data_IF_966205620933
#
_entry.id   IF_966205620933
#
_cell.length_a   1.000
_cell.length_b   1.000
_cell.length_c   1.000
_cell.angle_alpha   90.00
_cell.angle_beta   90.00
_cell.angle_gamma   90.00
#
_symmetry.space_group_name_H-M   'P 1'
#
loop_
_entity.id
_entity.type
_entity.pdbx_description
1 polymer ?
#
# COMPACT_ATOMS: atom_id res chain seq x y z
N UNK A 1 19.61 -8.63 13.20
CA UNK A 1 19.47 -7.96 11.99
C UNK A 1 18.24 -7.36 11.82
N UNK A 2 18.60 -5.60 11.43
CA UNK A 2 16.79 -5.28 10.84
C UNK A 2 16.71 -6.11 9.66
N UNK A 3 15.46 -7.11 9.71
CA UNK A 3 14.78 -7.39 8.38
C UNK A 3 14.25 -6.12 7.68
N UNK A 4 15.40 -6.24 6.48
CA UNK A 4 14.65 -4.93 5.43
C UNK A 4 13.00 -5.09 5.13
N UNK A 5 12.41 -4.82 5.40
CA UNK A 5 11.11 -4.70 5.18
C UNK A 5 11.04 -4.43 3.30
N UNK A 6 10.70 -5.60 2.68
CA UNK A 6 10.50 -5.53 1.32
C UNK A 6 9.13 -4.72 0.50
N UNK A 7 9.01 -4.10 0.00
CA UNK A 7 8.04 -2.92 -0.42
C UNK A 7 7.79 -3.39 -1.70
N UNK A 8 6.12 -2.80 -2.35
CA UNK A 8 5.83 -3.13 -3.43
C UNK A 8 5.14 -1.94 -3.86
N UNK A 9 5.06 -1.78 -4.60
CA UNK A 9 3.96 -0.34 -5.49
C UNK A 9 2.94 -1.33 -6.35
N UNK A 10 1.84 -0.56 -6.09
CA UNK A 10 0.70 -0.70 -6.68
C UNK A 10 0.08 0.40 -7.92
N UNK A 11 -0.16 1.23 -8.89
CA UNK A 11 -0.13 2.06 -9.40
C UNK A 11 -2.10 1.70 -9.68
N UNK A 12 -2.93 2.62 -8.84
CA UNK A 12 -4.52 2.35 -9.03
C UNK A 12 -4.71 3.30 -10.19
N UNK A 13 -3.88 4.37 -11.11
CA UNK A 13 -4.26 5.13 -12.19
C UNK A 13 -4.78 6.55 -11.45
N UNK A 14 -5.57 6.71 -12.21
CA UNK A 14 -6.67 8.55 -11.84
C UNK A 14 -6.81 8.54 -11.14
N UNK A 15 -6.63 9.79 -10.33
CA UNK A 15 -7.18 9.42 -8.67
C UNK A 15 -9.07 9.83 -8.74
N UNK A 16 -9.48 10.10 -9.98
CA UNK A 16 -11.15 10.24 -9.45
C UNK A 16 -11.53 8.44 -9.93
N UNK A 17 -10.93 7.94 -11.15
CA UNK A 17 -11.60 6.65 -11.21
C UNK A 17 -10.91 5.66 -9.96
N UNK A 18 -9.90 5.88 -8.63
CA UNK A 18 -8.67 5.24 -8.70
C UNK A 18 -9.54 4.94 -7.28
N UNK A 19 -10.62 6.21 -6.53
CA UNK A 19 -10.90 5.89 -5.38
C UNK A 19 -11.75 4.99 -5.24
N UNK A 20 -12.75 3.90 -5.46
CA UNK A 20 -13.28 2.91 -5.51
C UNK A 20 -12.29 1.88 -5.62
N UNK A 21 -11.30 1.46 -6.13
CA UNK A 21 -10.50 0.80 -6.08
C UNK A 21 -9.53 0.90 -4.93
N UNK A 22 -9.34 2.07 -4.33
CA UNK A 22 -8.66 2.26 -3.22
C UNK A 22 -9.13 1.92 -2.06
N UNK A 23 -10.28 1.99 -2.00
CA UNK A 23 -11.19 1.86 -0.69
C UNK A 23 -11.56 -0.12 -0.74
N UNK A 24 -11.78 -0.52 -1.71
CA UNK A 24 -11.66 -1.97 -2.40
C UNK A 24 -10.50 -2.56 -1.77
N UNK A 25 -9.16 -2.00 -2.04
CA UNK A 25 -7.97 -2.74 -1.34
C UNK A 25 -8.23 -2.16 -0.20
N UNK A 26 -8.32 -1.02 -0.03
CA UNK A 26 -7.93 -1.16 1.53
C UNK A 26 -9.12 -1.54 2.71
N UNK A 27 -10.35 -2.58 2.41
CA UNK A 27 -11.51 -3.21 2.84
C UNK A 27 -10.47 -4.23 3.14
N UNK A 28 -9.89 -4.86 1.73
CA UNK A 28 -9.13 -6.44 1.63
C UNK A 28 -7.75 -6.09 2.89
N UNK A 29 -7.18 -5.17 2.70
CA UNK A 29 -6.20 -5.30 3.27
C UNK A 29 -6.40 -5.35 4.91
N UNK A 30 -7.78 -4.39 5.45
CA UNK A 30 -7.86 -4.75 7.04
C UNK A 30 -8.31 -6.22 7.19
N UNK A 31 -8.99 -6.91 6.60
CA UNK A 31 -9.29 -8.43 6.46
C UNK A 31 -8.15 -9.22 7.11
N UNK A 32 -6.99 -9.08 6.04
CA UNK A 32 -6.00 -9.62 5.91
C UNK A 32 -5.07 -9.24 7.10
N UNK A 33 -4.83 -8.00 7.54
CA UNK A 33 -4.45 -7.44 8.86
C UNK A 33 -4.87 -8.33 10.05
N UNK A 34 -6.08 -8.12 9.93
CA UNK A 34 -6.89 -9.17 11.03
C UNK A 34 -6.64 -10.56 11.22
N UNK A 35 -6.75 -11.35 10.24
CA UNK A 35 -6.91 -12.40 9.82
C UNK A 35 -5.02 -12.87 10.43
N UNK A 36 -4.13 -12.14 10.36
CA UNK A 36 -2.98 -12.18 10.49
C UNK A 36 -2.34 -11.81 11.82
N UNK A 37 -3.61 -11.75 13.07
CA UNK A 37 -3.32 -11.60 14.62
C UNK A 37 -2.88 -10.29 14.54
N UNK A 38 -2.86 -9.06 13.41
CA UNK A 38 -2.18 -7.42 13.36
C UNK A 38 -0.64 -7.70 13.42
N UNK A 39 -0.06 -8.34 12.74
CA UNK A 39 1.40 -8.63 12.06
C UNK A 39 2.07 -7.14 12.19
N UNK A 40 3.25 -7.09 13.07
CA UNK A 40 3.55 -5.57 13.17
C UNK A 40 4.32 -5.11 11.92
N UNK A 41 4.94 -6.26 10.67
CA UNK A 41 5.44 -6.32 9.91
C UNK A 41 4.22 -5.54 8.32
N UNK A 42 3.26 -6.08 8.59
CA UNK A 42 2.65 -5.35 7.43
C UNK A 42 1.93 -4.30 7.85
N UNK A 43 2.60 -3.55 6.49
CA UNK A 43 1.84 -1.86 6.25
C UNK A 43 1.58 -1.70 5.07
N UNK A 44 1.06 -0.60 4.80
CA UNK A 44 0.14 -0.57 3.43
C UNK A 44 0.09 1.51 3.75
N UNK A 45 0.67 2.20 2.62
CA UNK A 45 0.33 3.48 2.74
C UNK A 45 -0.19 3.75 1.30
N UNK A 46 -0.37 5.55 0.77
CA UNK A 46 -0.64 5.57 -0.49
C UNK A 46 -0.39 7.04 -0.38
N UNK A 47 0.18 6.92 -1.99
CA UNK A 47 -0.07 8.82 -1.66
C UNK A 47 -0.85 9.37 -3.27
N UNK A 48 -1.15 10.35 -3.51
CA UNK A 48 -0.94 10.80 -4.71
C UNK A 48 0.04 11.98 -5.59
N UNK A 49 0.23 11.17 -6.51
CA UNK A 49 1.42 12.04 -7.01
C UNK A 49 0.71 13.20 -8.43
N UNK A 50 0.89 14.25 -8.55
CA UNK A 50 0.46 14.76 -9.38
C UNK A 50 1.44 14.92 -10.70
N UNK A 51 0.61 14.32 -11.88
CA UNK A 51 1.10 13.79 -12.91
C UNK A 51 1.58 15.52 -14.16
N UNK A 52 1.75 15.37 -15.39
CA UNK A 52 1.92 16.45 -15.74
C UNK A 52 0.15 16.63 -16.38
N UNK A 53 -0.25 15.61 -16.79
CA UNK A 53 -1.84 15.73 -17.11
C UNK A 53 -2.98 14.97 -16.06
N UNK A 54 -2.52 13.88 -14.90
CA UNK A 54 -3.63 13.82 -13.97
C UNK A 54 -3.06 13.06 -12.65
N UNK A 55 -3.37 14.01 -11.61
CA UNK A 55 -3.03 12.99 -10.40
C UNK A 55 -3.39 11.59 -10.13
N UNK A 56 -1.95 10.55 -9.99
CA UNK A 56 -2.47 9.45 -9.69
C UNK A 56 -2.56 8.47 -8.53
N UNK A 57 -2.71 7.96 -7.96
CA UNK A 57 -2.33 7.05 -6.81
C UNK A 57 -2.27 6.06 -6.95
N UNK A 58 -0.64 5.92 -6.14
CA UNK A 58 0.23 5.00 -5.73
C UNK A 58 -0.23 4.04 -4.31
N UNK A 59 -0.12 3.02 -4.42
CA UNK A 59 -0.27 1.97 -3.03
C UNK A 59 1.14 1.51 -2.89
N UNK A 60 1.43 1.92 -1.38
CA UNK A 60 2.58 1.11 -1.46
C UNK A 60 2.04 0.29 0.44
N UNK A 61 2.56 -1.63 -0.17
CA UNK A 61 2.66 -2.21 0.74
C UNK A 61 3.82 -2.99 1.04
N UNK A 62 3.68 -3.95 2.54
CA UNK A 62 4.89 -4.59 2.29
C UNK A 62 4.78 -6.07 2.09
N UNK A 63 5.83 -7.05 1.55
CA UNK A 63 5.53 -8.15 1.17
C UNK A 63 5.08 -8.91 1.96
N UNK A 64 4.83 -8.87 3.13
CA UNK A 64 3.53 -9.34 3.76
C UNK A 64 2.25 -9.43 3.33
N UNK A 65 2.26 -8.30 3.07
CA UNK A 65 0.57 -8.22 2.49
C UNK A 65 0.46 -8.42 1.21
N UNK A 66 1.66 -8.50 0.36
CA UNK A 66 1.84 -9.16 -0.94
C UNK A 66 1.76 -10.53 -0.77
N UNK A 67 2.25 -11.52 0.15
CA UNK A 67 2.17 -12.35 0.21
C UNK A 67 0.98 -13.33 0.48
N UNK A 68 0.11 -12.07 1.42
CA UNK A 68 -1.06 -12.23 2.24
C UNK A 68 -2.40 -12.41 0.33
N UNK A 69 -2.11 -11.02 0.33
CA UNK A 69 -3.07 -11.07 -0.61
C UNK A 69 -2.71 -11.18 -2.11
N UNK A 70 -1.48 -11.27 -2.35
CA UNK A 70 -1.15 -11.54 -4.27
C UNK A 70 -2.09 -10.77 -5.21
N UNK A 71 -1.72 -8.86 -4.97
CA UNK A 71 -2.03 -8.55 -5.11
C UNK A 71 -1.75 -8.17 -6.72
N UNK A 72 -2.40 -8.00 -7.88
CA UNK A 72 -2.61 -7.47 -9.22
C UNK A 72 -1.99 -6.56 -9.39
N UNK A 73 -0.71 -6.56 -10.78
CA UNK A 73 0.47 -5.23 -10.72
C UNK A 73 1.29 -4.69 -9.72
N UNK A 74 1.63 -5.57 -8.61
CA UNK A 74 2.36 -5.38 -7.87
C UNK A 74 3.48 -5.72 -7.71
N UNK A 75 4.51 -4.46 -8.03
CA UNK A 75 5.90 -4.72 -8.10
C UNK A 75 6.80 -3.95 -7.52
N UNK A 76 7.92 -4.95 -7.00
CA UNK A 76 9.12 -4.79 -6.19
C UNK A 76 9.76 -3.00 -6.40
N UNK A 77 9.77 -2.59 -4.92
CA UNK A 77 10.09 -1.07 -4.87
C UNK A 77 10.77 -0.38 -3.94
N UNK A 78 11.48 -0.37 -3.87
CA UNK A 78 12.38 0.62 -2.62
C UNK A 78 11.31 1.24 -1.58
N UNK A 79 11.76 0.82 0.09
CA UNK A 79 10.95 2.27 0.58
C UNK A 79 10.38 3.14 0.38
N UNK A 80 8.96 3.54 0.44
CA UNK A 80 8.47 5.30 -0.17
C UNK A 80 9.12 5.49 1.71
N UNK A 81 9.65 6.87 0.49
CA UNK A 81 9.34 8.10 2.14
C UNK A 81 8.07 8.58 2.97
N UNK A 82 8.14 8.97 3.76
CA UNK A 82 7.02 8.73 4.57
C UNK A 82 6.79 10.23 4.84
N UNK A 83 7.81 11.07 4.20
CA UNK A 83 7.14 12.70 3.94
C UNK A 83 5.70 13.15 3.26
N UNK A 84 5.01 12.21 2.72
CA UNK A 84 4.09 12.52 1.72
C UNK A 84 2.65 11.03 1.86
N UNK A 85 3.23 10.27 2.82
CA UNK A 85 2.37 8.83 2.64
C UNK A 85 1.00 9.38 3.81
N UNK A 86 0.18 8.69 2.79
CA UNK A 86 -1.00 8.36 3.98
C UNK A 86 -1.03 7.51 4.00
N UNK A 87 -1.74 6.92 5.23
CA UNK A 87 -1.92 5.40 5.98
C UNK A 87 -3.09 5.13 5.37
N UNK A 88 -2.97 3.56 5.00
CA UNK A 88 -3.87 2.93 4.05
C UNK A 88 -4.65 1.74 5.19
N UNK A 89 -4.06 1.26 5.65
CA UNK A 89 -3.85 0.03 6.18
C UNK A 89 -2.67 -1.20 7.31
N UNK A 90 -3.20 -1.59 8.15
CA UNK A 90 -1.94 -2.43 9.11
C UNK A 90 -1.60 -1.67 10.37
N UNK A 91 -0.16 -2.19 10.79
CA UNK A 91 0.62 -1.59 11.60
C UNK A 91 1.30 0.00 11.28
N UNK A 92 0.55 0.88 11.96
CA UNK A 92 0.69 2.28 11.40
C UNK A 92 1.99 2.72 12.48
N UNK A 93 2.90 2.46 11.73
CA UNK A 93 4.43 3.05 13.13
C UNK A 93 4.54 4.50 12.37
N UNK A 94 4.85 4.78 13.35
CA UNK A 94 5.30 6.78 13.59
C UNK A 94 6.24 7.28 12.62
#
# INVERSE_FOLDING_TARGET
MKDKLEWYAINLGDAILATTALYELQDQLDKVYQDSDRCEAMQAYYRYESGNTHCKVNVYLTAHFQQALCVKGALPCMAPLYSDLTFLAGNKTP
#
